data_IF_624020650790
#
_entry.id   IF_624020650790
#
_cell.length_a   1.000
_cell.length_b   1.000
_cell.length_c   1.000
_cell.angle_alpha   90.00
_cell.angle_beta   90.00
_cell.angle_gamma   90.00
#
_symmetry.space_group_name_H-M   'P 1'
#
loop_
_entity.id
_entity.type
_entity.pdbx_description
1 polymer ?
#
# COMPACT_ATOMS: atom_id res chain seq x y z
N UNK A 1 -25.82 10.18 9.66
CA UNK A 1 -26.82 9.62 10.40
C UNK A 1 -25.82 8.50 11.11
N UNK A 2 -25.65 8.08 12.35
CA UNK A 2 -25.32 7.45 13.12
C UNK A 2 -25.73 5.59 13.03
N UNK A 3 -25.43 4.31 12.77
CA UNK A 3 -25.71 3.71 12.20
C UNK A 3 -26.83 3.08 13.54
N UNK A 4 -26.77 3.18 14.19
CA UNK A 4 -26.98 3.06 15.97
C UNK A 4 -28.64 3.51 15.95
N UNK A 5 -28.56 4.65 15.52
CA UNK A 5 -29.96 5.22 15.33
C UNK A 5 -30.99 4.84 14.38
N UNK A 6 -30.67 4.34 13.70
CA UNK A 6 -31.14 3.32 12.26
C UNK A 6 -31.96 1.88 12.69
N UNK A 7 -30.89 1.60 13.66
CA UNK A 7 -31.79 0.38 14.37
C UNK A 7 -32.49 0.49 15.22
N UNK A 8 -32.43 1.33 16.54
CA UNK A 8 -33.61 2.09 17.32
C UNK A 8 -34.93 2.40 16.20
N UNK A 9 -34.99 3.05 15.34
CA UNK A 9 -36.18 3.63 14.76
C UNK A 9 -36.75 2.44 13.88
N UNK A 10 -36.10 1.15 13.54
CA UNK A 10 -36.27 -0.20 13.34
C UNK A 10 -36.98 -0.78 13.87
N UNK A 11 -36.53 -1.06 15.12
CA UNK A 11 -36.98 -2.02 16.71
C UNK A 11 -38.47 -0.93 16.92
N UNK A 12 -38.83 0.18 17.38
CA UNK A 12 -39.71 0.96 17.37
C UNK A 12 -41.07 1.16 15.89
N UNK A 13 -40.49 0.87 15.03
CA UNK A 13 -41.65 0.81 14.12
C UNK A 13 -42.02 -0.89 14.22
N UNK A 14 -41.39 -1.95 14.26
CA UNK A 14 -42.17 -3.37 13.87
C UNK A 14 -42.89 -3.57 15.05
N UNK A 15 -42.65 -3.06 17.06
CA UNK A 15 -43.36 -3.03 17.86
C UNK A 15 -44.64 -2.58 17.37
N UNK A 16 -44.88 -1.65 17.05
CA UNK A 16 -46.30 -0.43 16.70
C UNK A 16 -47.53 -1.99 15.02
N UNK A 17 -46.35 -2.68 14.39
CA UNK A 17 -47.20 -3.18 13.74
C UNK A 17 -47.59 -4.18 14.40
N UNK A 18 -46.98 -4.82 15.16
CA UNK A 18 -47.48 -6.57 15.84
C UNK A 18 -48.50 -6.23 16.55
N UNK A 19 -49.05 -4.87 17.62
CA UNK A 19 -50.26 -5.11 18.02
C UNK A 19 -51.83 -5.02 17.51
N UNK A 20 -52.07 -5.17 16.30
CA UNK A 20 -53.45 -4.87 15.90
C UNK A 20 -53.87 -6.44 14.57
N UNK A 21 -53.60 -7.06 15.05
CA UNK A 21 -53.61 -8.52 13.73
C UNK A 21 -53.73 -9.90 14.59
N UNK A 22 -55.24 -9.74 15.32
CA UNK A 22 -55.70 -10.46 15.28
C UNK A 22 -57.01 -10.93 14.84
N UNK A 23 -56.58 -11.99 13.81
CA UNK A 23 -57.75 -12.84 12.71
C UNK A 23 -57.09 -13.62 11.82
N UNK A 24 -57.88 -15.05 11.49
CA UNK A 24 -57.53 -16.12 10.87
C UNK A 24 -57.38 -15.54 9.51
N UNK A 25 -56.93 -14.79 9.52
CA UNK A 25 -56.09 -13.93 7.69
C UNK A 25 -54.67 -14.22 7.83
N UNK A 26 -54.32 -13.92 8.92
CA UNK A 26 -53.36 -13.45 9.47
C UNK A 26 -51.90 -14.23 9.20
N UNK A 27 -52.26 -15.35 9.21
CA UNK A 27 -51.35 -16.97 9.14
C UNK A 27 -50.73 -17.07 7.42
N UNK A 28 -51.42 -16.47 6.52
CA UNK A 28 -50.76 -16.33 5.16
C UNK A 28 -50.04 -15.19 4.95
N UNK A 29 -50.22 -14.51 5.33
CA UNK A 29 -49.49 -12.70 4.67
C UNK A 29 -48.28 -13.24 5.40
N UNK A 30 -48.26 -13.90 6.72
CA UNK A 30 -46.54 -13.87 7.58
C UNK A 30 -45.27 -14.45 6.69
N UNK A 31 -45.98 -15.44 5.63
CA UNK A 31 -45.26 -16.80 5.28
C UNK A 31 -44.43 -16.02 4.00
N UNK A 32 -45.06 -14.70 3.37
CA UNK A 32 -44.58 -14.43 1.72
C UNK A 32 -43.67 -13.62 2.27
N UNK A 33 -43.61 -12.44 4.05
CA UNK A 33 -43.24 -11.61 4.03
C UNK A 33 -41.53 -12.07 4.94
N UNK A 34 -41.84 -13.22 5.15
CA UNK A 34 -40.25 -13.89 5.94
C UNK A 34 -39.33 -14.49 4.84
N UNK A 35 -39.93 -14.93 3.13
CA UNK A 35 -39.65 -15.22 2.12
C UNK A 35 -38.79 -14.67 1.63
N UNK A 36 -39.63 -13.10 1.71
CA UNK A 36 -38.70 -11.69 0.45
C UNK A 36 -37.31 -11.53 1.45
N UNK A 37 -37.16 -11.46 2.75
CA UNK A 37 -36.02 -11.24 3.81
C UNK A 37 -35.14 -12.16 3.65
N UNK A 38 -35.55 -13.56 3.12
CA UNK A 38 -33.96 -14.39 3.39
C UNK A 38 -33.57 -13.79 1.68
N UNK A 39 -34.47 -13.48 0.28
CA UNK A 39 -34.23 -13.23 -0.70
C UNK A 39 -33.00 -11.62 -0.68
N UNK A 40 -33.36 -10.64 -0.37
CA UNK A 40 -32.74 -9.72 0.43
C UNK A 40 -31.74 -9.83 0.78
N UNK A 41 -31.47 -10.92 2.10
CA UNK A 41 -30.11 -11.04 2.31
C UNK A 41 -28.69 -11.69 1.51
N UNK A 42 -30.06 -12.77 0.56
CA UNK A 42 -28.55 -13.61 0.27
C UNK A 42 -28.36 -12.69 -1.13
N UNK A 43 -28.88 -11.41 -1.42
CA UNK A 43 -28.69 -10.92 -2.93
C UNK A 43 -27.47 -10.00 -2.35
N UNK A 44 -27.07 -9.71 -1.55
CA UNK A 44 -26.21 -8.80 -1.00
C UNK A 44 -24.74 -9.62 -0.73
N UNK A 45 -24.97 -10.54 -0.54
CA UNK A 45 -23.84 -11.62 -0.30
C UNK A 45 -22.96 -11.79 -2.27
N UNK A 46 -23.96 -11.77 -3.23
CA UNK A 46 -23.24 -12.21 -3.80
C UNK A 46 -23.03 -10.78 -5.30
N UNK A 47 -23.18 -9.88 -4.39
CA UNK A 47 -22.89 -8.82 -4.97
C UNK A 47 -20.96 -8.06 -4.63
N UNK A 48 -20.54 -8.56 -3.31
CA UNK A 48 -19.25 -8.44 -2.39
C UNK A 48 -18.35 -9.52 -3.19
N UNK A 49 -19.24 -11.02 -3.04
CA UNK A 49 -17.74 -11.88 -3.71
C UNK A 49 -17.14 -11.45 -5.21
N UNK A 50 -17.86 -10.88 -6.46
CA UNK A 50 -17.41 -10.01 -7.29
C UNK A 50 -16.31 -9.29 -7.44
N UNK A 51 -16.72 -8.34 -5.89
CA UNK A 51 -15.58 -7.12 -5.63
C UNK A 51 -14.23 -7.60 -4.90
N UNK A 52 -14.52 -8.62 -4.58
CA UNK A 52 -12.78 -9.48 -3.89
C UNK A 52 -11.47 -9.64 -4.67
N UNK A 53 -12.08 -9.83 -6.04
CA UNK A 53 -11.04 -10.13 -7.00
C UNK A 53 -10.40 -9.28 -7.50
N UNK A 54 -10.99 -8.00 -7.47
CA UNK A 54 -10.43 -7.35 -8.23
C UNK A 54 -9.75 -6.78 -6.96
N UNK A 55 -9.86 -6.48 -5.51
CA UNK A 55 -9.09 -5.73 -4.82
C UNK A 55 -7.38 -6.14 -4.76
N UNK A 56 -7.49 -7.26 -4.82
CA UNK A 56 -6.90 -8.65 -5.17
C UNK A 56 -5.03 -8.22 -6.32
N UNK A 57 -6.19 -7.90 -7.23
CA UNK A 57 -5.60 -7.81 -8.73
C UNK A 57 -4.52 -6.42 -8.40
N UNK A 58 -5.12 -5.27 -7.70
CA UNK A 58 -5.03 -3.78 -7.91
C UNK A 58 -3.56 -3.84 -6.77
N UNK A 59 -3.84 -4.56 -6.08
CA UNK A 59 -2.57 -4.84 -4.51
C UNK A 59 -1.36 -4.92 -5.44
N UNK A 60 -1.68 -6.10 -6.44
CA UNK A 60 -0.36 -6.84 -6.49
C UNK A 60 0.28 -6.00 -8.02
N UNK A 61 -0.76 -5.29 -8.87
CA UNK A 61 0.09 -4.79 -9.65
C UNK A 61 0.41 -3.49 -9.38
N UNK A 62 -0.11 -2.68 -7.90
CA UNK A 62 0.69 -1.91 -7.35
C UNK A 62 1.77 -1.89 -6.72
N UNK A 63 2.00 -2.92 -6.50
CA UNK A 63 3.05 -3.78 -5.74
C UNK A 63 4.59 -4.05 -6.93
N UNK A 64 4.13 -4.11 -8.03
CA UNK A 64 5.05 -4.45 -9.62
C UNK A 64 5.17 -3.14 -9.71
N UNK A 65 4.54 -2.20 -9.78
CA UNK A 65 4.54 -0.73 -10.23
C UNK A 65 5.41 -0.23 -9.08
N UNK A 66 5.23 -0.09 -7.87
CA UNK A 66 6.26 0.60 -6.98
C UNK A 66 7.87 -0.14 -7.60
N UNK A 67 7.96 -1.53 -7.93
CA UNK A 67 9.19 -2.36 -7.63
C UNK A 67 9.84 -1.79 -9.38
N UNK A 68 9.24 -1.35 -10.05
CA UNK A 68 9.60 -0.55 -11.49
C UNK A 68 10.01 0.50 -11.51
N UNK A 69 9.13 1.30 -10.59
CA UNK A 69 9.35 2.81 -10.26
C UNK A 69 10.78 2.61 -9.84
N UNK A 70 11.14 1.77 -8.44
CA UNK A 70 12.31 1.68 -8.14
C UNK A 70 13.82 0.92 -8.70
N UNK A 71 13.32 0.62 -9.60
CA UNK A 71 14.36 0.25 -10.58
C UNK A 71 15.15 1.03 -11.13
N UNK A 72 13.58 2.00 -12.45
CA UNK A 72 13.99 2.96 -12.82
C UNK A 72 14.78 4.11 -11.91
N UNK A 73 14.72 4.15 -10.54
CA UNK A 73 15.18 5.11 -9.94
C UNK A 73 16.88 5.01 -9.90
N UNK A 74 17.05 3.81 -9.61
CA UNK A 74 18.55 3.02 -9.24
C UNK A 74 19.20 3.25 -10.42
N UNK A 75 18.84 3.59 -11.95
CA UNK A 75 18.77 3.40 -13.52
C UNK A 75 19.09 5.04 -13.55
N UNK A 76 18.27 6.11 -13.18
CA UNK A 76 18.59 7.22 -13.33
C UNK A 76 19.93 7.54 -12.53
N UNK A 77 19.77 7.25 -10.95
CA UNK A 77 21.11 7.38 -10.06
C UNK A 77 22.54 7.00 -10.55
N UNK A 78 22.75 6.16 -11.53
CA UNK A 78 24.02 5.02 -12.16
C UNK A 78 25.05 6.44 -12.84
N UNK A 79 24.30 7.30 -14.05
CA UNK A 79 24.84 8.39 -14.51
C UNK A 79 25.37 9.58 -13.45
N UNK A 80 24.18 9.82 -12.61
CA UNK A 80 24.68 10.85 -11.71
C UNK A 80 26.13 10.47 -10.57
N UNK A 81 26.06 9.48 -10.36
CA UNK A 81 27.14 8.79 -9.30
C UNK A 81 28.41 8.87 -10.30
N UNK A 82 28.22 8.71 -11.43
CA UNK A 82 29.58 8.42 -12.49
C UNK A 82 30.07 10.37 -12.72
N UNK A 83 29.44 10.93 -13.36
CA UNK A 83 29.33 12.00 -13.35
C UNK A 83 30.09 13.11 -11.92
N UNK A 84 29.74 13.02 -11.15
CA UNK A 84 29.59 13.63 -9.63
C UNK A 84 30.95 13.65 -9.15
N UNK A 85 31.62 14.35 -8.81
CA UNK A 85 32.79 14.21 -8.13
C UNK A 85 32.82 15.14 -6.55
N UNK A 86 33.37 14.57 -5.08
CA UNK A 86 34.21 14.85 -4.41
C UNK A 86 32.65 14.68 -3.09
N UNK A 87 32.68 15.13 -2.28
CA UNK A 87 31.64 14.95 -1.43
C UNK A 87 30.12 15.49 -1.70
N UNK A 88 29.88 16.21 -2.46
CA UNK A 88 28.68 16.85 -3.19
C UNK A 88 27.82 15.70 -3.41
N UNK A 89 28.07 14.48 -4.17
CA UNK A 89 28.02 13.56 -4.52
C UNK A 89 27.19 12.98 -3.28
N UNK A 90 27.33 12.84 -1.94
CA UNK A 90 26.40 12.35 -1.50
C UNK A 90 25.18 12.95 -0.66
N UNK A 91 25.50 14.67 -0.68
CA UNK A 91 24.53 15.31 -0.29
C UNK A 91 23.57 15.27 -1.06
N UNK A 92 24.04 15.42 -2.76
CA UNK A 92 22.79 15.04 -3.96
C UNK A 92 21.85 13.83 -4.05
N UNK A 93 22.81 12.66 -3.62
CA UNK A 93 22.43 11.04 -3.55
C UNK A 93 21.16 11.13 -2.23
N UNK A 94 22.03 11.45 -1.10
CA UNK A 94 21.01 11.45 -0.26
C UNK A 94 19.92 12.22 -0.32
N UNK A 95 19.72 13.73 -0.52
CA UNK A 95 18.82 13.92 -0.98
C UNK A 95 17.46 13.42 -1.87
N UNK A 96 18.16 13.22 -3.02
CA UNK A 96 17.44 12.15 -3.46
C UNK A 96 17.04 11.13 -3.04
N UNK A 97 17.15 10.42 -2.32
CA UNK A 97 17.57 9.54 -1.51
C UNK A 97 16.21 9.59 -0.51
N UNK A 98 15.94 10.76 -0.12
CA UNK A 98 14.83 11.49 0.97
C UNK A 98 13.79 11.69 0.20
N UNK A 99 13.87 12.09 -1.18
CA UNK A 99 12.30 12.69 -1.90
C UNK A 99 12.10 11.55 -2.47
N UNK A 100 13.02 10.21 -2.65
CA UNK A 100 11.62 8.95 -3.03
C UNK A 100 11.39 8.32 -1.75
N UNK A 101 12.03 8.26 -1.04
CA UNK A 101 11.82 7.77 0.41
C UNK A 101 10.58 8.36 1.10
N UNK A 102 9.83 9.84 0.76
CA UNK A 102 9.01 10.41 1.02
C UNK A 102 8.01 10.07 -0.02
N UNK A 103 8.39 9.57 -1.23
CA UNK A 103 7.28 9.13 -2.78
C UNK A 103 6.53 7.58 -2.33
N UNK A 104 7.59 7.41 -2.17
CA UNK A 104 7.57 5.55 -1.85
C UNK A 104 6.48 5.42 -0.16
N UNK A 105 7.11 5.91 0.87
CA UNK A 105 6.11 6.09 2.16
C UNK A 105 4.86 6.11 1.99
N UNK A 106 4.34 8.01 0.99
CA UNK A 106 2.95 7.66 0.21
C UNK A 106 2.31 6.68 -0.52
N UNK A 107 3.60 6.24 -1.75
CA UNK A 107 2.86 5.05 -2.11
C UNK A 107 2.38 3.64 -1.89
N UNK A 108 3.18 3.61 -0.72
CA UNK A 108 3.21 2.57 0.02
C UNK A 108 1.62 2.52 1.50
N UNK A 109 1.67 3.56 1.81
CA UNK A 109 0.65 4.13 2.58
C UNK A 109 -1.20 3.60 1.66
N UNK A 110 -0.77 4.25 0.36
CA UNK A 110 -1.88 4.29 -0.50
C UNK A 110 -2.60 2.74 -0.56
N UNK A 111 -1.45 2.09 -0.99
CA UNK A 111 -1.41 0.35 -0.74
C UNK A 111 -2.12 -0.16 0.17
N UNK A 112 -1.77 0.14 1.23
CA UNK A 112 -1.85 -0.09 2.88
C UNK A 112 -3.42 0.09 2.88
N UNK A 113 -4.36 0.81 2.39
CA UNK A 113 -5.46 1.02 2.62
C UNK A 113 -6.33 0.03 2.11
N UNK A 114 -5.63 -0.20 0.70
CA UNK A 114 -6.14 -1.90 0.10
C UNK A 114 -6.58 -2.86 0.78
N UNK A 115 -5.62 -3.11 1.73
CA UNK A 115 -5.68 -4.78 2.75
C UNK A 115 -5.13 -4.29 3.92
N UNK A 116 -5.73 -4.55 4.96
CA UNK A 116 -5.59 -4.11 6.62
C UNK A 116 -4.79 -5.34 6.82
N UNK A 117 -4.70 -6.17 6.34
CA UNK A 117 -4.15 -7.44 7.06
C UNK A 117 -2.60 -7.40 6.81
N UNK A 118 -1.18 -7.66 5.64
CA UNK A 118 -0.44 -6.64 5.08
C UNK A 118 0.56 -5.77 5.62
N UNK A 119 0.14 -5.70 6.69
CA UNK A 119 1.35 -4.27 7.34
C UNK A 119 2.82 -4.78 7.54
N UNK A 120 3.08 -5.82 8.00
CA UNK A 120 4.35 -6.45 8.30
C UNK A 120 5.28 -6.58 7.05
N UNK A 121 4.07 -6.42 5.38
CA UNK A 121 4.77 -6.93 4.15
C UNK A 121 5.52 -6.46 4.00
N UNK A 122 4.91 -4.77 4.05
CA UNK A 122 5.26 -3.41 3.42
C UNK A 122 7.07 -3.78 3.84
N UNK A 123 6.96 -3.32 5.61
CA UNK A 123 7.72 -3.06 6.08
C UNK A 123 9.37 -3.82 5.98
N UNK A 124 8.79 -5.31 5.35
CA UNK A 124 10.23 -6.20 5.14
C UNK A 124 10.59 -6.12 3.46
N UNK A 125 9.47 -5.75 2.68
CA UNK A 125 9.60 -5.34 1.52
C UNK A 125 10.64 -4.40 1.23
N UNK A 126 10.62 -2.90 1.76
CA UNK A 126 11.15 -1.42 1.81
C UNK A 126 13.01 -2.03 1.69
N UNK A 127 13.08 -2.60 2.79
CA UNK A 127 14.68 -2.96 3.13
C UNK A 127 15.40 -3.90 2.11
N UNK A 128 14.66 -5.09 1.93
CA UNK A 128 14.86 -5.59 0.87
C UNK A 128 15.16 -5.12 -0.69
N UNK A 129 14.12 -4.25 -1.19
CA UNK A 129 13.79 -3.62 -2.37
C UNK A 129 15.42 -2.54 -2.00
N UNK A 130 15.81 -1.87 -0.76
CA UNK A 130 16.61 -1.20 -1.26
C UNK A 130 18.11 -1.79 -1.30
N UNK A 131 18.16 -3.18 -0.38
CA UNK A 131 19.68 -4.02 -0.35
C UNK A 131 19.60 -4.06 -1.87
N UNK A 132 18.42 -4.77 -3.13
CA UNK A 132 18.49 -5.03 -4.17
C UNK A 132 19.54 -3.97 -5.29
N UNK A 133 19.04 -2.65 -4.85
CA UNK A 133 19.26 -1.30 -5.70
C UNK A 133 20.69 -1.17 -5.36
N UNK A 134 21.33 -1.51 -4.03
CA UNK A 134 22.78 -1.36 -3.77
C UNK A 134 23.41 -2.14 -4.31
N UNK A 135 22.45 -3.78 -4.52
CA UNK A 135 23.64 -4.51 -5.59
C UNK A 135 23.88 -4.09 -6.64
N UNK A 136 22.55 -3.36 -7.65
CA UNK A 136 22.34 -3.44 -9.22
C UNK A 136 23.92 -1.79 -9.23
N UNK A 137 23.64 -1.54 -8.26
CA UNK A 137 24.17 0.13 -8.14
C UNK A 137 25.23 -0.06 -8.74
N UNK A 138 25.99 -0.75 -7.16
CA UNK A 138 27.67 -1.96 -6.94
C UNK A 138 28.04 -2.36 -8.52
N UNK A 139 26.75 -3.33 -8.78
CA UNK A 139 27.46 -4.31 -10.08
C UNK A 139 27.45 -3.35 -11.16
N UNK A 140 26.36 -2.67 -11.96
CA UNK A 140 26.33 -1.96 -13.08
C UNK A 140 27.89 -0.60 -12.92
N UNK A 141 27.69 -0.11 -11.87
CA UNK A 141 28.72 0.79 -11.94
C UNK A 141 30.19 0.22 -12.06
N UNK A 142 30.61 -0.77 -11.72
CA UNK A 142 31.86 -1.32 -11.73
C UNK A 142 31.76 -2.00 -13.50
N UNK A 143 30.71 -2.09 -13.97
CA UNK A 143 30.88 -2.39 -15.55
C UNK A 143 30.72 -1.52 -16.54
N UNK A 144 29.67 -0.42 -15.86
CA UNK A 144 30.01 0.98 -16.71
C UNK A 144 31.61 1.79 -16.46
N UNK A 145 31.85 1.32 -15.72
CA UNK A 145 33.44 2.11 -15.66
C UNK A 145 34.49 1.70 -15.99
N UNK A 146 34.52 0.19 -16.56
CA UNK A 146 35.72 -0.93 -17.58
C UNK A 146 35.02 -0.29 -18.59
N UNK A 147 33.79 -0.20 -19.03
CA UNK A 147 32.86 -0.18 -20.82
C UNK A 147 33.63 1.68 -21.12
N UNK A 148 33.29 2.70 -20.40
CA UNK A 148 33.96 3.61 -20.87
C UNK A 148 35.10 4.11 -19.93
N UNK A 149 35.94 3.37 -19.55
CA UNK A 149 37.26 3.68 -19.23
C UNK A 149 37.59 4.64 -18.17
N UNK A 150 36.42 4.83 -17.41
CA UNK A 150 36.52 6.39 -16.30
C UNK A 150 36.99 5.57 -15.41
N UNK A 151 37.96 6.18 -14.84
CA UNK A 151 38.12 6.57 -13.06
C UNK A 151 37.15 6.78 -12.20
N UNK A 152 36.29 6.03 -11.31
CA UNK A 152 35.96 5.87 -10.07
C UNK A 152 36.60 6.72 -9.05
N UNK A 153 36.00 8.09 -9.15
CA UNK A 153 36.84 8.77 -7.50
C UNK A 153 36.33 8.62 -6.66
N UNK A 154 35.36 7.54 -6.40
CA UNK A 154 34.45 7.40 -5.18
C UNK A 154 33.71 5.89 -5.33
N UNK A 155 33.94 5.65 -3.78
CA UNK A 155 33.17 3.98 -3.85
C UNK A 155 31.39 3.90 -3.90
N UNK A 156 31.08 3.26 -5.14
CA UNK A 156 29.73 2.87 -5.43
C UNK A 156 29.14 2.67 -4.62
N UNK A 157 29.51 1.46 -3.85
CA UNK A 157 28.89 1.02 -2.51
C UNK A 157 28.55 2.08 -0.98
N UNK A 158 29.50 3.24 -0.89
CA UNK A 158 29.02 3.84 -0.22
C UNK A 158 28.23 4.64 -0.52
N UNK A 159 28.07 5.63 -1.82
CA UNK A 159 27.60 6.33 -2.15
C UNK A 159 25.61 5.83 -2.51
N UNK A 160 25.46 4.03 -2.54
CA UNK A 160 24.28 3.99 -2.64
C UNK A 160 23.83 3.50 -1.45
N UNK A 161 25.09 3.20 -0.02
CA UNK A 161 24.54 3.31 0.98
C UNK A 161 23.76 4.35 1.79
N UNK A 162 24.30 5.35 1.43
CA UNK A 162 23.71 6.39 1.59
C UNK A 162 22.56 6.84 1.02
N UNK A 163 22.25 6.82 -0.13
CA UNK A 163 21.16 6.36 -1.14
C UNK A 163 20.11 6.01 0.09
N UNK A 164 20.65 4.41 0.43
CA UNK A 164 19.19 3.91 1.11
C UNK A 164 18.62 4.10 2.37
N UNK A 165 20.09 4.46 3.22
CA UNK A 165 20.48 5.31 4.63
C UNK A 165 18.76 6.63 4.08
N UNK A 166 19.09 7.16 3.59
CA UNK A 166 18.33 8.78 3.42
C UNK A 166 17.25 8.17 2.58
N UNK A 167 16.74 7.14 1.96
CA UNK A 167 15.59 6.55 1.66
C UNK A 167 14.64 5.75 2.66
N UNK A 168 15.38 5.29 3.54
CA UNK A 168 14.69 4.57 4.58
C UNK A 168 13.93 5.59 5.58
N UNK A 169 14.46 7.07 5.93
CA UNK A 169 14.25 8.16 6.55
C UNK A 169 13.13 8.36 7.11
N UNK A 170 12.30 8.80 5.66
CA UNK A 170 10.71 8.55 6.05
C UNK A 170 9.88 7.63 6.14
N UNK A 171 10.55 6.52 5.70
CA UNK A 171 9.57 5.37 6.20
C UNK A 171 9.72 4.92 7.17
N UNK A 172 10.77 4.91 7.99
CA UNK A 172 11.20 4.57 9.17
C UNK A 172 10.85 5.95 10.60
N UNK A 173 11.06 6.86 10.30
CA UNK A 173 10.04 7.84 10.82
C UNK A 173 7.94 7.53 10.82
N UNK A 174 7.83 7.17 9.58
CA UNK A 174 6.47 6.89 9.56
C UNK A 174 5.65 5.84 10.39
N UNK A 175 6.65 4.72 10.38
CA UNK A 175 6.62 3.55 11.52
C UNK A 175 7.15 3.90 12.58
N UNK A 176 7.88 4.94 13.06
CA UNK A 176 8.20 5.32 14.92
C UNK A 176 6.85 5.99 15.20
N UNK A 177 5.71 6.82 14.56
CA UNK A 177 5.14 7.40 14.95
C UNK A 177 3.43 6.78 14.79
N UNK A 178 3.59 5.94 14.24
CA UNK A 178 2.38 5.20 14.14
C UNK A 178 2.18 3.98 15.19
N UNK A 179 3.08 3.63 16.00
CA UNK A 179 2.91 2.97 17.48
C UNK A 179 1.91 3.00 18.27
N UNK A 180 0.92 3.99 17.83
CA UNK A 180 -0.15 4.30 19.17
C UNK A 180 -1.39 3.80 18.15
N UNK A 181 -1.66 3.11 17.15
CA UNK A 181 -2.69 3.22 16.48
C UNK A 181 -2.95 1.73 16.07
#
# INVERSE_FOLDING_TARGET
MPFDDYQKTIKERSSMISGNLRGPIALTKKKDIVRNEDYSLKKDDSYEQTTYSSHRFLYWSGLAFILVINFLIAIILLPLILILKGYMIYFIVGGIGILFGVIFDFLIRDLEHLEKRHHLFAATLIPIIGILDLMIINFVSKNLAVIFKVKISHNPLVAGSVYILAFMIPFAYSLLIRKDV
#
